data_IF_827023413692
#
_entry.id   IF_827023413692
#
_cell.length_a   1.000
_cell.length_b   1.000
_cell.length_c   1.000
_cell.angle_alpha   90.00
_cell.angle_beta   90.00
_cell.angle_gamma   90.00
#
_symmetry.space_group_name_H-M   'P 1'
#
loop_
_entity.id
_entity.type
_entity.pdbx_description
1 polymer ?
#
# COMPACT_ATOMS: atom_id res chain seq x y z
N UNK A 1 10.42 -15.29 30.98
CA UNK A 1 11.38 -14.70 30.29
C UNK A 1 10.59 -14.36 28.63
N UNK A 2 10.30 -12.87 29.22
CA UNK A 2 9.17 -12.21 27.95
C UNK A 2 10.09 -11.92 26.55
N UNK A 3 9.99 -12.53 25.98
CA UNK A 3 9.75 -12.41 24.36
C UNK A 3 8.99 -11.22 23.55
N UNK A 4 9.16 -10.34 23.77
CA UNK A 4 8.36 -9.26 22.53
C UNK A 4 9.09 -9.23 21.59
N UNK A 5 8.32 -9.97 21.00
CA UNK A 5 8.61 -9.79 19.12
C UNK A 5 7.85 -8.39 19.00
N UNK A 6 8.58 -7.16 19.09
CA UNK A 6 8.10 -6.29 18.19
C UNK A 6 8.15 -5.93 17.03
N UNK A 7 6.87 -6.23 15.81
CA UNK A 7 6.33 -6.49 14.93
C UNK A 7 6.42 -5.01 14.41
N UNK A 8 7.46 -4.49 13.92
CA UNK A 8 7.91 -2.78 13.26
C UNK A 8 7.57 -3.19 11.91
N UNK A 9 6.20 -1.94 12.42
CA UNK A 9 5.00 -1.99 10.98
C UNK A 9 6.06 -0.46 10.24
N UNK A 10 6.84 -0.89 9.03
CA UNK A 10 7.49 -0.15 8.52
C UNK A 10 6.64 1.08 7.43
N UNK A 11 6.65 1.75 8.70
CA UNK A 11 6.33 2.98 8.40
C UNK A 11 6.64 3.51 6.90
N UNK A 12 5.66 3.71 5.86
CA UNK A 12 6.53 4.26 4.80
C UNK A 12 5.88 5.29 4.91
N UNK A 13 6.54 6.77 5.23
CA UNK A 13 6.44 8.20 5.18
C UNK A 13 4.97 8.97 5.31
N UNK A 14 4.82 8.52 6.76
CA UNK A 14 3.31 9.45 7.16
C UNK A 14 2.13 8.74 7.11
N UNK A 15 2.50 7.31 6.50
CA UNK A 15 1.14 6.65 6.83
C UNK A 15 1.16 5.35 7.38
N UNK A 16 0.95 5.02 8.54
CA UNK A 16 0.52 4.06 9.01
C UNK A 16 -0.28 3.15 8.71
N UNK A 17 0.14 2.05 8.07
CA UNK A 17 -0.56 0.65 7.95
C UNK A 17 -0.91 -0.19 9.69
N UNK A 18 -2.07 0.39 9.84
CA UNK A 18 -2.84 -0.78 10.90
C UNK A 18 -2.57 -1.87 10.63
N UNK A 19 -1.52 -2.54 11.70
CA UNK A 19 -1.77 -4.53 10.99
C UNK A 19 -3.00 -4.94 11.66
N UNK A 20 -4.00 -5.39 11.03
CA UNK A 20 -4.98 -5.83 11.50
C UNK A 20 -5.72 -6.78 12.87
N UNK A 21 -6.20 -5.45 13.66
CA UNK A 21 -6.03 -5.70 15.17
C UNK A 21 -7.40 -6.76 15.39
N UNK A 22 -6.67 -7.65 16.25
CA UNK A 22 -7.51 -9.05 16.50
C UNK A 22 -8.93 -9.30 17.58
N UNK A 23 -8.96 -7.38 18.08
CA UNK A 23 -9.74 -7.60 19.29
C UNK A 23 -11.51 -7.35 18.29
N UNK A 24 -11.86 -7.57 17.80
CA UNK A 24 -13.50 -7.22 17.24
C UNK A 24 -13.78 -8.81 16.65
N UNK A 25 -14.53 -9.18 17.31
CA UNK A 25 -15.71 -9.79 17.13
C UNK A 25 -16.35 -10.07 15.38
N UNK A 26 -16.35 -8.60 15.18
CA UNK A 26 -16.83 -8.50 13.47
C UNK A 26 -15.87 -8.15 12.57
N UNK A 27 -14.34 -8.88 12.97
CA UNK A 27 -12.74 -8.75 12.25
C UNK A 27 -12.46 -9.95 11.68
N UNK A 28 -11.89 -9.81 10.38
CA UNK A 28 -11.58 -10.89 9.87
C UNK A 28 -10.23 -11.89 10.46
N UNK A 29 -10.38 -12.67 10.35
CA UNK A 29 -10.26 -13.75 11.02
C UNK A 29 -8.14 -13.89 10.35
N UNK A 30 -7.08 -13.76 10.95
CA UNK A 30 -5.48 -13.86 10.91
C UNK A 30 -4.95 -14.24 9.20
N UNK A 31 -5.88 -15.68 9.14
CA UNK A 31 -5.30 -16.65 7.46
C UNK A 31 -6.59 -15.69 7.05
N UNK A 32 -7.79 -14.95 7.02
CA UNK A 32 -8.39 -14.66 6.41
C UNK A 32 -7.99 -13.41 5.58
N UNK A 33 -7.45 -12.11 6.54
CA UNK A 33 -6.41 -11.16 6.20
C UNK A 33 -4.98 -11.32 5.30
N UNK A 34 -4.17 -12.35 5.70
CA UNK A 34 -3.36 -12.65 5.12
C UNK A 34 -3.63 -13.74 3.85
N UNK A 35 -4.59 -14.01 3.31
CA UNK A 35 -4.69 -14.56 2.36
C UNK A 35 -5.29 -13.20 0.99
N UNK A 36 -6.23 -12.38 1.73
CA UNK A 36 -6.48 -11.20 0.99
C UNK A 36 -5.08 -10.02 0.74
N UNK A 37 -4.28 -9.96 1.68
CA UNK A 37 -2.84 -9.52 1.44
C UNK A 37 -2.05 -9.64 0.45
N UNK A 38 -2.05 -11.14 0.09
CA UNK A 38 -1.76 -11.97 -0.97
C UNK A 38 -1.72 -12.42 -1.91
N UNK A 39 -3.11 -11.60 -2.07
CA UNK A 39 -4.17 -11.87 -3.59
C UNK A 39 -3.68 -10.49 -3.78
N UNK A 40 -3.99 -9.38 -2.72
CA UNK A 40 -3.30 -7.98 -3.38
C UNK A 40 -1.85 -7.90 -3.89
N UNK A 41 -0.96 -8.48 -3.07
CA UNK A 41 0.38 -8.47 -3.59
C UNK A 41 0.69 -8.44 -4.81
N UNK A 42 0.09 -10.36 -5.17
CA UNK A 42 0.33 -10.74 -6.68
C UNK A 42 -0.52 -10.04 -7.36
N UNK A 43 -1.74 -9.09 -7.59
CA UNK A 43 -2.34 -8.75 -8.26
C UNK A 43 -2.30 -7.50 -8.31
N UNK A 44 -1.59 -6.95 -7.82
CA UNK A 44 -1.51 -5.16 -7.90
C UNK A 44 -1.19 -4.72 -9.03
N UNK A 45 -0.66 -5.05 -10.33
CA UNK A 45 -0.56 -4.84 -11.23
C UNK A 45 -1.84 -5.37 -12.72
N UNK A 46 -2.70 -5.49 -11.67
CA UNK A 46 -4.07 -5.81 -12.57
C UNK A 46 -5.06 -5.80 -12.26
N UNK A 47 -6.48 -5.70 -12.68
CA UNK A 47 -7.31 -5.56 -11.92
C UNK A 47 -7.81 -6.22 -11.13
N UNK A 48 -8.13 -6.01 -10.02
CA UNK A 48 -8.33 -6.60 -8.53
C UNK A 48 -9.84 -6.35 -8.38
N UNK A 49 -10.90 -7.30 -8.64
CA UNK A 49 -12.20 -7.53 -8.55
C UNK A 49 -12.40 -7.60 -7.05
N UNK A 50 -13.80 -6.94 -6.63
CA UNK A 50 -13.90 -7.04 -4.85
C UNK A 50 -14.65 -8.93 -4.93
N UNK A 51 -15.29 -9.08 -5.27
CA UNK A 51 -15.25 -10.62 -5.55
C UNK A 51 -14.25 -11.50 -5.28
N UNK A 52 -13.25 -11.26 -6.12
CA UNK A 52 -12.28 -12.34 -5.88
C UNK A 52 -11.52 -11.59 -4.28
N UNK A 53 -11.33 -10.97 -4.18
CA UNK A 53 -10.90 -10.44 -2.41
C UNK A 53 -11.65 -11.13 -1.57
N UNK A 54 -13.26 -11.14 -1.67
CA UNK A 54 -14.30 -11.72 -1.01
C UNK A 54 -14.25 -13.08 -0.89
N UNK A 55 -13.60 -13.47 -2.24
CA UNK A 55 -13.51 -15.40 -1.99
C UNK A 55 -12.57 -15.43 -1.45
N UNK A 56 -11.10 -14.71 -1.70
CA UNK A 56 -9.81 -14.98 -1.29
C UNK A 56 -9.87 -15.41 0.29
N UNK A 57 -11.08 -14.39 0.93
CA UNK A 57 -11.47 -14.82 2.30
C UNK A 57 -12.52 -15.78 2.87
N UNK A 58 -13.32 -16.16 1.76
CA UNK A 58 -14.18 -16.94 2.35
C UNK A 58 -15.45 -16.33 2.67
N UNK A 59 -15.51 -15.09 2.14
CA UNK A 59 -16.86 -14.28 2.93
C UNK A 59 -17.74 -14.49 0.99
N UNK A 60 -19.05 -13.64 1.52
CA UNK A 60 -20.40 -12.93 0.78
C UNK A 60 -19.67 -12.19 0.67
N UNK A 61 -20.00 -11.07 -0.69
CA UNK A 61 -19.20 -9.51 -0.86
C UNK A 61 -20.04 -8.73 0.35
N UNK A 62 -21.23 -8.41 0.70
CA UNK A 62 -21.50 -8.02 1.40
C UNK A 62 -20.76 -7.81 2.96
N UNK A 63 -20.86 -9.12 3.12
CA UNK A 63 -19.90 -9.36 4.73
C UNK A 63 -18.27 -9.10 4.52
N UNK A 64 -17.28 -9.61 3.42
CA UNK A 64 -16.38 -8.87 3.23
C UNK A 64 -16.06 -7.48 3.32
N UNK A 65 -17.38 -6.61 2.71
CA UNK A 65 -17.00 -4.87 2.45
C UNK A 65 -16.77 -4.47 4.33
N UNK A 66 -18.29 -5.08 4.84
CA UNK A 66 -17.92 -4.62 6.30
C UNK A 66 -16.75 -5.45 7.35
N UNK A 67 -16.72 -6.48 7.22
CA UNK A 67 -15.13 -6.92 8.11
C UNK A 67 -14.00 -6.79 7.42
N UNK A 68 -13.91 -6.66 6.42
CA UNK A 68 -12.37 -5.57 5.91
C UNK A 68 -12.64 -4.30 6.59
N UNK A 69 -13.86 -3.74 6.59
CA UNK A 69 -13.45 -2.55 7.01
C UNK A 69 -13.24 -2.45 8.52
N UNK A 70 -13.49 -2.92 9.00
CA UNK A 70 -13.46 -3.32 10.45
C UNK A 70 -11.81 -3.80 10.85
N UNK A 71 -11.43 -4.74 10.17
CA UNK A 71 -9.98 -5.06 10.17
C UNK A 71 -9.09 -4.29 9.92
N UNK A 72 -9.31 -3.19 8.71
CA UNK A 72 -8.46 -3.19 8.13
C UNK A 72 -8.31 -1.12 8.22
N UNK A 73 -9.56 -0.52 9.04
CA UNK A 73 -9.88 0.46 8.83
C UNK A 73 -10.17 1.76 7.71
N UNK A 74 -9.97 0.81 6.64
CA UNK A 74 -10.91 1.54 5.18
C UNK A 74 -11.47 0.07 4.41
N UNK A 75 -11.77 0.84 3.24
CA UNK A 75 -12.38 0.00 2.02
C UNK A 75 -11.10 -0.72 0.94
N UNK A 76 -11.61 -1.79 0.60
CA UNK A 76 -10.93 -2.78 0.32
C UNK A 76 -10.42 -1.76 -1.07
N UNK A 77 -11.23 -1.13 -1.70
CA UNK A 77 -10.56 -0.13 -2.79
C UNK A 77 -9.23 0.89 -2.18
N UNK A 78 -10.00 1.41 -1.46
CA UNK A 78 -9.16 2.32 -0.48
C UNK A 78 -7.75 1.30 -0.50
N UNK A 79 -7.52 0.23 0.33
CA UNK A 79 -6.64 0.12 0.26
C UNK A 79 -5.99 -0.56 -0.97
N UNK A 80 -6.28 -1.13 -1.83
CA UNK A 80 -5.50 -1.16 -2.67
C UNK A 80 -4.94 -0.83 -3.66
N UNK A 81 -5.75 0.67 -3.76
CA UNK A 81 -5.15 2.05 -3.93
C UNK A 81 -3.52 2.23 -3.14
N UNK A 82 -3.94 2.28 -1.83
CA UNK A 82 -2.88 2.66 -0.84
C UNK A 82 -1.31 1.73 -1.46
N UNK A 83 -1.63 0.23 -1.09
CA UNK A 83 -0.68 -0.26 -2.04
C UNK A 83 0.11 -0.48 -3.09
N UNK A 84 -1.15 0.55 -4.34
CA UNK A 84 -0.35 0.88 -5.69
C UNK A 84 0.82 1.60 -5.56
N UNK A 85 0.05 2.50 -4.55
CA UNK A 85 0.84 3.95 -4.46
C UNK A 85 2.43 3.62 -3.73
N UNK A 86 2.20 2.90 -2.38
CA UNK A 86 3.51 2.04 -1.94
C UNK A 86 4.62 1.39 -2.94
N UNK A 87 4.07 0.57 -3.93
CA UNK A 87 4.27 -0.14 -5.02
C UNK A 87 5.20 0.85 -6.34
N UNK A 88 4.46 2.32 -6.32
CA UNK A 88 5.22 3.40 -6.74
C UNK A 88 6.39 4.04 -6.29
N UNK A 89 5.99 4.15 -5.37
CA UNK A 89 7.23 4.79 -3.96
C UNK A 89 8.44 3.56 -4.30
N UNK A 90 8.10 2.67 -4.10
CA UNK A 90 9.58 1.84 -4.09
C UNK A 90 10.12 1.97 -5.75
N UNK A 91 8.99 2.25 -7.07
CA UNK A 91 9.81 1.89 -8.37
C UNK A 91 10.43 3.02 -8.09
N UNK A 92 10.00 4.25 -7.52
CA UNK A 92 10.48 6.05 -8.05
C UNK A 92 12.09 6.42 -6.93
N UNK A 93 11.88 5.52 -6.40
CA UNK A 93 13.27 5.50 -5.35
C UNK A 93 14.36 4.35 -6.07
N UNK A 94 13.67 3.18 -6.64
CA UNK A 94 14.87 2.17 -7.06
C UNK A 94 15.41 2.26 -8.67
N UNK A 95 14.35 2.99 -9.66
CA UNK A 95 14.55 3.50 -10.94
C UNK A 95 14.27 5.14 -11.08
N UNK A 96 15.10 5.29 -12.20
CA UNK A 96 14.39 6.51 -13.04
C UNK A 96 13.53 6.84 -13.74
N UNK A 97 12.53 5.73 -14.06
CA UNK A 97 11.77 5.53 -15.14
C UNK A 97 10.67 6.59 -15.01
N UNK A 98 10.34 6.54 -16.73
CA UNK A 98 9.08 7.95 -16.52
C UNK A 98 8.22 7.21 -15.59
N UNK A 99 7.48 8.46 -15.14
CA UNK A 99 6.21 8.52 -14.40
C UNK A 99 5.15 7.81 -14.99
N UNK A 100 4.86 7.89 -16.47
CA UNK A 100 4.16 7.06 -16.99
C UNK A 100 4.17 5.62 -17.12
N UNK A 101 5.59 5.12 -17.15
CA UNK A 101 5.41 3.93 -16.51
C UNK A 101 5.73 3.42 -15.39
N UNK A 102 6.00 4.10 -14.33
CA UNK A 102 5.44 3.52 -13.37
C UNK A 102 4.36 3.74 -12.54
N UNK A 103 3.50 4.33 -13.31
CA UNK A 103 2.19 4.18 -13.18
C UNK A 103 1.39 3.03 -14.06
N UNK A 104 1.58 2.46 -14.93
CA UNK A 104 1.31 1.29 -15.45
C UNK A 104 1.69 0.13 -14.55
N UNK A 105 3.33 0.36 -14.33
CA UNK A 105 3.76 -0.75 -13.34
C UNK A 105 2.99 -0.80 -11.95
N UNK A 106 2.94 0.11 -11.67
CA UNK A 106 2.05 0.02 -10.24
C UNK A 106 0.72 -0.30 -10.42
N UNK A 107 -0.39 -0.47 -11.75
CA UNK A 107 -1.23 -0.82 -11.89
C UNK A 107 -2.36 0.16 -11.97
N UNK A 108 -2.16 1.35 -12.41
CA UNK A 108 -3.10 2.26 -12.70
C UNK A 108 -2.88 2.78 -14.10
N UNK A 109 -4.34 2.88 -14.40
CA UNK A 109 -4.75 3.07 -16.20
C UNK A 109 -3.65 4.00 -16.89
N UNK A 110 -4.03 4.95 -16.24
CA UNK A 110 -3.14 6.52 -16.45
C UNK A 110 -2.22 7.08 -15.81
N UNK A 111 -1.62 7.86 -16.38
CA UNK A 111 -1.06 8.63 -15.36
C UNK A 111 -2.15 9.78 -14.51
N UNK A 112 -2.35 10.66 -15.25
CA UNK A 112 -3.24 11.55 -14.67
C UNK A 112 -4.24 10.85 -13.19
N UNK A 113 -4.54 9.35 -13.58
CA UNK A 113 -5.43 8.48 -12.72
C UNK A 113 -4.26 8.62 -11.46
N UNK A 114 -3.00 8.40 -11.34
CA UNK A 114 -2.12 8.06 -10.68
C UNK A 114 -1.83 9.13 -10.00
N UNK A 115 -1.21 10.46 -10.70
CA UNK A 115 -1.03 11.70 -10.23
C UNK A 115 -2.14 12.23 -9.18
N UNK A 116 -3.47 12.13 -9.44
CA UNK A 116 -4.57 12.06 -8.30
C UNK A 116 -5.02 11.24 -7.34
N UNK A 117 -4.41 10.28 -7.37
CA UNK A 117 -4.59 9.02 -6.12
C UNK A 117 -3.27 9.25 -5.19
N UNK A 118 -2.23 9.57 -6.12
CA UNK A 118 -0.99 9.79 -5.57
C UNK A 118 -0.98 11.21 -4.16
N UNK A 119 -1.48 11.95 -4.99
CA UNK A 119 -1.94 13.58 -4.27
C UNK A 119 -2.56 13.02 -3.04
N UNK A 120 -4.10 12.50 -3.61
CA UNK A 120 -4.49 11.97 -2.10
C UNK A 120 -4.00 11.10 -1.09
N UNK A 121 -3.69 10.33 -1.33
CA UNK A 121 -2.71 9.37 -0.32
C UNK A 121 -1.33 10.09 0.39
N UNK A 122 -0.20 10.82 -0.42
CA UNK A 122 0.72 11.13 0.17
C UNK A 122 0.51 12.65 0.45
N UNK A 123 0.03 13.31 -0.19
CA UNK A 123 -0.45 14.81 -0.29
C UNK A 123 0.14 15.51 -0.76
N UNK A 124 1.05 15.55 -2.04
CA UNK A 124 2.10 15.73 -2.98
C UNK A 124 2.39 15.41 -4.07
N UNK A 125 2.72 16.09 -5.12
CA UNK A 125 2.63 14.99 -6.59
C UNK A 125 3.47 14.34 -6.63
N UNK A 126 3.89 13.26 -7.42
CA UNK A 126 4.62 12.55 -7.66
C UNK A 126 5.91 13.15 -8.17
N UNK A 127 6.45 13.53 -8.58
CA UNK A 127 7.23 14.51 -9.21
C UNK A 127 8.08 15.17 -8.04
N UNK A 128 7.36 16.06 -7.24
CA UNK A 128 7.57 16.38 -6.22
C UNK A 128 8.10 15.70 -4.94
N UNK A 129 7.71 14.79 -4.62
CA UNK A 129 8.06 13.67 -3.87
C UNK A 129 9.05 12.94 -4.22
N UNK A 130 9.23 12.59 -5.43
CA UNK A 130 10.44 11.86 -6.45
C UNK A 130 11.85 12.76 -5.64
N UNK A 131 11.71 14.27 -6.31
CA UNK A 131 12.84 15.52 -6.44
C UNK A 131 13.06 15.53 -4.98
N UNK A 132 12.61 15.32 -3.70
CA UNK A 132 12.36 15.71 -2.56
C UNK A 132 13.68 14.42 -1.99
N UNK A 133 12.83 12.97 -2.02
CA UNK A 133 13.78 11.92 -1.93
C UNK A 133 15.18 12.03 -2.60
N UNK A 134 14.98 12.14 -4.10
CA UNK A 134 16.53 12.13 -4.79
C UNK A 134 17.09 13.00 -3.84
N UNK A 135 16.92 14.33 -3.47
CA UNK A 135 18.01 15.17 -2.63
C UNK A 135 18.07 14.92 -1.26
N UNK A 136 17.81 13.95 -0.33
CA UNK A 136 17.76 13.40 0.86
C UNK A 136 18.81 12.47 1.07
N UNK A 137 18.70 11.45 -0.10
CA UNK A 137 19.39 10.37 -0.46
C UNK A 137 20.86 11.20 -0.85
N UNK A 138 20.82 12.14 -1.74
CA UNK A 138 22.52 12.52 -2.07
C UNK A 138 23.11 13.67 -0.75
N UNK A 139 22.37 14.20 0.29
CA UNK A 139 22.90 14.57 1.48
C UNK A 139 23.38 13.27 2.58
N UNK A 140 23.02 12.55 2.33
CA UNK A 140 23.10 11.72 2.93
C UNK A 140 24.90 11.08 2.87
N UNK A 141 24.96 10.75 1.19
CA UNK A 141 26.14 9.95 0.62
C UNK A 141 27.32 11.25 0.68
N UNK A 142 26.83 12.64 0.71
CA UNK A 142 28.11 13.71 1.11
C UNK A 142 28.63 13.91 2.58
N UNK A 143 27.78 13.57 3.49
CA UNK A 143 27.97 13.15 4.69
C UNK A 143 28.80 12.39 4.71
N UNK A 144 29.13 11.09 4.79
CA UNK A 144 29.47 9.63 4.63
C UNK A 144 31.22 9.92 4.24
N UNK A 145 31.57 11.55 3.58
CA UNK A 145 33.21 12.02 3.17
C UNK A 145 33.56 12.62 3.62
N UNK A 146 33.57 12.37 4.79
CA UNK A 146 34.40 13.54 5.95
C UNK A 146 35.73 12.29 6.95
#
# INVERSE_FOLDING_TARGET
>A
MTGHTANEAKSIDGYSMRAPTMENHDGMELWQARCVQGYVAVHLHSKIKLGDLAKAAQFSRRKFNRTFKASFGCTPGQYVRRMRIARAQNLMTMSRDPLCQIAVESGFADQPHFNRCFRQVVGESPGTWRARRCKSLQKTWCGARA
#
